data_IF_153553793689
#
_entry.id   IF_153553793689
#
_cell.length_a   1.000
_cell.length_b   1.000
_cell.length_c   1.000
_cell.angle_alpha   90.00
_cell.angle_beta   90.00
_cell.angle_gamma   90.00
#
_symmetry.space_group_name_H-M   'P 1'
#
loop_
_entity.id
_entity.type
_entity.pdbx_description
1 polymer ?
#
# COMPACT_ATOMS: atom_id res chain seq x y z
N UNK A 1 -49.43 9.82 -27.27
CA UNK A 1 -49.06 9.05 -26.47
C UNK A 1 -47.57 8.92 -27.39
N UNK A 2 -46.26 9.47 -27.21
CA UNK A 2 -44.93 9.59 -27.71
C UNK A 2 -44.92 8.01 -28.02
N UNK A 3 -44.74 7.72 -29.13
CA UNK A 3 -44.53 6.19 -29.88
C UNK A 3 -42.87 6.65 -29.44
N UNK A 4 -42.40 5.40 -28.25
CA UNK A 4 -40.96 5.20 -27.75
C UNK A 4 -40.69 4.61 -28.73
N UNK A 5 -39.16 5.30 -29.51
CA UNK A 5 -38.66 4.67 -30.34
C UNK A 5 -37.64 3.64 -29.66
N UNK A 6 -37.58 2.39 -30.48
CA UNK A 6 -36.44 1.46 -29.46
C UNK A 6 -34.89 1.37 -30.23
N UNK A 7 -34.21 1.93 -29.91
CA UNK A 7 -32.60 1.47 -30.17
C UNK A 7 -32.26 -0.54 -30.58
N UNK A 8 -31.67 -0.95 -31.48
CA UNK A 8 -31.24 -2.35 -31.33
C UNK A 8 -30.42 -2.11 -30.05
N UNK A 9 -29.96 -1.54 -29.11
CA UNK A 9 -29.46 -1.52 -27.66
C UNK A 9 -30.65 -1.78 -26.82
N UNK A 10 -32.29 -1.30 -27.10
CA UNK A 10 -32.85 -1.62 -26.23
C UNK A 10 -33.09 -3.28 -26.53
N UNK A 11 -32.84 -4.40 -26.91
CA UNK A 11 -33.30 -5.41 -27.30
C UNK A 11 -32.31 -6.46 -26.72
N UNK A 12 -33.04 -7.55 -26.23
CA UNK A 12 -32.11 -8.61 -25.68
C UNK A 12 -30.94 -9.73 -26.18
N UNK A 13 -30.12 -9.45 -26.05
CA UNK A 13 -28.62 -10.46 -27.19
C UNK A 13 -29.46 -11.97 -27.12
N UNK A 14 -29.96 -12.42 -25.87
CA UNK A 14 -29.93 -13.53 -25.54
C UNK A 14 -31.67 -14.07 -26.36
N UNK A 15 -32.34 -13.33 -26.19
CA UNK A 15 -33.93 -13.35 -26.93
C UNK A 15 -34.31 -12.45 -28.15
N UNK A 16 -34.28 -13.05 -29.39
CA UNK A 16 -34.17 -12.20 -30.28
C UNK A 16 -35.56 -11.70 -30.70
N UNK A 17 -35.89 -10.09 -30.71
CA UNK A 17 -37.06 -9.52 -30.66
C UNK A 17 -37.47 -9.12 -29.25
N UNK A 18 -36.97 -9.63 -28.08
CA UNK A 18 -37.49 -9.29 -27.37
C UNK A 18 -37.09 -8.05 -26.33
N UNK A 19 -37.64 -7.02 -26.23
CA UNK A 19 -36.97 -6.19 -25.17
C UNK A 19 -36.20 -6.34 -24.15
N UNK A 20 -34.86 -6.03 -23.44
CA UNK A 20 -34.72 -5.95 -22.38
C UNK A 20 -34.88 -5.46 -21.14
N UNK A 21 -35.11 -6.82 -20.71
CA UNK A 21 -35.80 -6.27 -18.92
C UNK A 21 -34.47 -6.44 -18.03
N UNK A 22 -32.98 -6.45 -18.57
CA UNK A 22 -32.27 -6.94 -17.19
C UNK A 22 -32.43 -8.34 -16.36
N UNK A 23 -32.92 -9.22 -17.12
CA UNK A 23 -33.02 -10.57 -15.87
C UNK A 23 -31.63 -11.05 -15.70
N UNK A 24 -30.69 -10.65 -16.60
CA UNK A 24 -29.56 -11.80 -16.37
C UNK A 24 -29.30 -13.44 -16.53
N UNK A 25 -30.33 -13.54 -17.65
CA UNK A 25 -30.07 -14.55 -18.10
C UNK A 25 -28.51 -14.74 -19.00
N UNK A 26 -28.27 -13.40 -19.63
CA UNK A 26 -26.99 -13.27 -20.60
C UNK A 26 -25.82 -13.65 -19.80
N UNK A 27 -25.45 -13.36 -18.49
CA UNK A 27 -24.45 -13.55 -17.49
C UNK A 27 -24.63 -15.27 -16.82
N UNK A 28 -25.60 -15.45 -16.82
CA UNK A 28 -25.68 -16.98 -16.65
C UNK A 28 -25.06 -18.10 -17.27
N UNK A 29 -25.60 -17.65 -18.63
CA UNK A 29 -25.06 -18.06 -19.84
C UNK A 29 -23.46 -17.93 -20.18
N UNK A 30 -23.10 -16.91 -19.72
CA UNK A 30 -21.43 -16.54 -19.60
C UNK A 30 -20.70 -17.15 -19.03
N UNK A 31 -21.30 -17.82 -17.85
CA UNK A 31 -20.72 -19.11 -16.12
C UNK A 31 -20.51 -17.82 -15.67
N UNK A 32 -21.52 -15.95 -15.70
CA UNK A 32 -20.87 -15.21 -14.22
C UNK A 32 -22.11 -15.77 -13.56
N UNK A 33 -21.72 -16.90 -12.40
CA UNK A 33 -22.54 -17.00 -11.37
C UNK A 33 -23.21 -15.39 -10.52
N UNK A 34 -24.48 -15.79 -11.17
CA UNK A 34 -25.39 -14.06 -10.41
C UNK A 34 -25.85 -14.66 -9.13
N UNK A 35 -25.86 -16.02 -8.75
CA UNK A 35 -26.03 -15.86 -7.33
C UNK A 35 -24.92 -15.70 -6.46
N UNK A 36 -24.66 -14.36 -6.30
CA UNK A 36 -24.34 -13.85 -5.51
C UNK A 36 -23.91 -14.20 -4.27
N UNK A 37 -23.03 -14.55 -3.73
CA UNK A 37 -22.63 -15.38 -1.97
C UNK A 37 -24.04 -14.35 -1.29
N UNK A 38 -24.71 -14.79 -1.10
CA UNK A 38 -25.69 -14.27 0.12
C UNK A 38 -24.85 -13.93 1.26
N UNK A 39 -25.26 -12.68 1.47
CA UNK A 39 -23.98 -11.60 2.83
C UNK A 39 -25.28 -12.09 3.62
N UNK A 40 -26.23 -12.39 4.06
CA UNK A 40 -27.00 -13.22 4.57
C UNK A 40 -26.73 -14.39 5.22
N UNK A 41 -25.88 -15.24 4.24
CA UNK A 41 -25.86 -16.57 4.88
C UNK A 41 -24.43 -16.97 5.22
N UNK A 42 -23.46 -15.51 5.50
CA UNK A 42 -22.41 -15.62 6.24
C UNK A 42 -22.53 -15.41 7.50
N UNK A 43 -22.39 -16.25 8.05
CA UNK A 43 -22.58 -16.40 9.94
C UNK A 43 -21.50 -15.51 10.44
N UNK A 44 -22.37 -14.64 11.25
CA UNK A 44 -21.61 -13.47 12.08
C UNK A 44 -20.71 -13.92 13.39
N UNK A 45 -21.18 -15.19 13.63
CA UNK A 45 -20.82 -15.93 14.91
C UNK A 45 -20.26 -17.53 14.50
N UNK A 46 -19.12 -17.28 14.28
CA UNK A 46 -18.67 -19.40 13.77
C UNK A 46 -18.07 -19.23 15.19
N UNK A 47 -17.51 -20.36 15.77
CA UNK A 47 -16.82 -20.57 16.90
C UNK A 47 -15.62 -20.06 16.63
N UNK A 48 -14.96 -20.30 15.12
CA UNK A 48 -13.80 -19.96 14.71
C UNK A 48 -13.28 -18.46 14.92
N UNK A 49 -14.17 -17.59 14.97
CA UNK A 49 -14.05 -16.33 15.69
C UNK A 49 -14.12 -16.10 16.49
N UNK A 50 -14.43 -16.74 17.42
CA UNK A 50 -14.19 -16.58 19.22
C UNK A 50 -12.63 -17.25 19.37
N UNK A 51 -12.22 -18.27 18.98
CA UNK A 51 -10.75 -18.78 18.84
C UNK A 51 -10.09 -17.86 18.55
N UNK A 52 -9.98 -17.15 17.19
CA UNK A 52 -9.57 -15.71 16.33
C UNK A 52 -9.47 -14.66 17.23
N UNK A 53 -10.70 -14.53 18.29
CA UNK A 53 -10.19 -12.92 18.83
C UNK A 53 -9.42 -13.72 20.39
N UNK A 54 -9.84 -14.58 20.64
CA UNK A 54 -9.01 -15.00 21.97
C UNK A 54 -7.45 -14.90 21.39
N UNK A 55 -7.25 -15.88 20.92
CA UNK A 55 -5.96 -15.52 19.83
C UNK A 55 -5.27 -14.35 19.99
N UNK A 56 -5.90 -13.27 19.50
CA UNK A 56 -5.45 -12.09 19.00
C UNK A 56 -5.43 -11.10 20.67
N UNK A 57 -6.18 -11.48 21.51
CA UNK A 57 -6.05 -10.90 22.76
C UNK A 57 -5.15 -11.06 23.15
N UNK A 58 -4.57 -13.11 23.15
CA UNK A 58 -3.11 -12.77 23.95
C UNK A 58 -1.64 -12.47 23.44
N UNK A 59 -1.56 -12.79 22.21
CA UNK A 59 -0.89 -11.68 21.33
C UNK A 59 -0.33 -10.18 21.40
N UNK A 60 -1.63 -9.72 21.60
CA UNK A 60 -1.44 -7.99 22.17
C UNK A 60 -0.62 -8.24 23.46
N UNK A 61 -1.60 -8.90 24.07
CA UNK A 61 -0.98 -9.00 25.67
C UNK A 61 0.54 -9.31 25.83
N UNK A 62 0.86 -10.32 25.26
CA UNK A 62 2.41 -10.82 25.03
C UNK A 62 3.54 -9.74 24.45
N UNK A 63 2.74 -8.82 23.69
CA UNK A 63 3.75 -7.87 22.78
C UNK A 63 3.57 -6.11 23.31
N UNK A 64 2.58 -6.36 24.61
CA UNK A 64 2.61 -4.90 25.71
C UNK A 64 3.41 -5.27 26.41
N UNK A 65 2.93 -6.46 27.00
CA UNK A 65 4.06 -7.25 28.56
C UNK A 65 5.85 -6.97 27.72
N UNK A 66 6.21 -7.25 26.15
CA UNK A 66 7.44 -7.45 25.92
C UNK A 66 7.71 -5.32 25.53
N UNK A 67 7.05 -4.92 25.38
CA UNK A 67 7.52 -3.30 25.23
C UNK A 67 7.38 -2.53 26.64
N UNK A 68 6.76 -3.04 27.34
CA UNK A 68 6.69 -2.70 28.99
C UNK A 68 8.20 -2.61 29.39
N UNK A 69 8.69 -4.17 29.08
CA UNK A 69 10.21 -4.61 29.64
C UNK A 69 11.22 -3.85 28.99
N UNK A 70 10.96 -3.77 27.43
CA UNK A 70 12.15 -2.93 27.00
C UNK A 70 11.77 -1.53 27.06
N UNK A 71 10.76 -0.59 27.36
CA UNK A 71 10.66 0.05 27.86
C UNK A 71 11.34 0.81 29.40
N UNK A 72 11.46 -0.39 29.93
CA UNK A 72 12.01 -0.25 31.28
C UNK A 72 14.16 -0.22 31.19
N UNK A 73 13.63 -1.11 30.50
CA UNK A 73 15.43 -1.23 30.15
C UNK A 73 16.40 -0.02 29.28
N UNK A 74 15.68 1.24 28.49
CA UNK A 74 15.85 2.33 27.82
C UNK A 74 16.06 3.06 28.92
N UNK A 75 15.34 3.20 29.69
CA UNK A 75 14.94 4.16 30.93
C UNK A 75 15.99 4.91 31.61
N UNK A 76 17.21 4.63 31.18
CA UNK A 76 18.33 5.46 31.89
C UNK A 76 19.39 5.56 30.96
N UNK A 77 19.02 6.67 29.78
CA UNK A 77 19.98 7.88 29.18
C UNK A 77 19.25 9.18 28.92
N UNK A 78 20.09 9.95 29.61
CA UNK A 78 19.69 11.37 29.19
C UNK A 78 18.75 12.25 28.83
N UNK A 79 18.02 12.94 29.06
CA UNK A 79 16.80 14.06 29.14
C UNK A 79 17.54 14.48 27.66
N UNK A 80 15.71 14.36 26.72
CA UNK A 80 15.93 14.91 25.75
C UNK A 80 16.58 16.58 25.58
N UNK A 81 16.40 16.91 26.24
CA UNK A 81 16.84 18.32 27.16
C UNK A 81 18.64 18.78 27.45
N UNK A 82 18.94 17.10 27.89
CA UNK A 82 20.28 16.98 27.64
C UNK A 82 20.93 16.94 26.76
N UNK A 83 20.54 16.04 25.81
CA UNK A 83 21.02 15.97 24.23
C UNK A 83 20.91 16.87 23.57
N UNK A 84 20.16 17.64 23.55
CA UNK A 84 20.06 19.09 22.72
C UNK A 84 21.17 19.72 23.11
N UNK A 85 20.94 20.07 24.55
CA UNK A 85 22.03 20.94 25.46
C UNK A 85 23.58 20.38 24.66
N UNK A 86 24.02 19.49 23.99
CA UNK A 86 25.15 18.75 23.64
C UNK A 86 25.22 19.15 21.87
N UNK A 87 24.28 19.29 21.21
CA UNK A 87 24.48 19.96 19.91
C UNK A 87 24.05 20.73 19.88
N UNK A 88 25.87 21.68 19.64
CA UNK A 88 25.90 22.94 19.63
C UNK A 88 25.52 24.44 18.40
N UNK A 89 25.09 23.64 17.73
CA UNK A 89 24.82 24.72 16.72
C UNK A 89 23.51 23.78 15.52
N UNK A 90 22.46 24.52 15.20
CA UNK A 90 21.54 23.90 14.24
C UNK A 90 21.73 23.95 13.06
N UNK A 91 22.01 22.67 12.33
CA UNK A 91 22.67 22.76 10.98
C UNK A 91 21.30 22.93 10.17
N UNK A 92 21.12 23.52 9.17
CA UNK A 92 20.10 23.26 8.16
C UNK A 92 20.09 22.53 7.32
N UNK A 93 19.45 21.10 6.97
CA UNK A 93 19.70 19.88 6.21
C UNK A 93 19.82 20.66 5.05
N UNK A 94 19.02 21.69 4.42
CA UNK A 94 18.88 22.00 3.29
C UNK A 94 20.47 22.60 2.82
N UNK A 95 20.93 23.43 3.68
CA UNK A 95 22.06 23.83 3.57
C UNK A 95 23.52 22.97 2.91
N UNK A 96 23.35 21.72 2.90
CA UNK A 96 23.88 20.87 2.62
C UNK A 96 23.06 19.74 1.17
N UNK A 97 22.26 20.81 0.92
CA UNK A 97 21.59 19.83 -0.69
C UNK A 97 22.41 20.85 -2.02
N UNK A 98 23.80 19.49 -2.61
CA UNK A 98 23.91 20.16 -4.16
C UNK A 98 22.43 20.06 -4.74
N UNK A 99 22.44 20.76 -5.78
CA UNK A 99 21.39 20.64 -7.21
C UNK A 99 22.25 19.99 -8.10
N UNK A 100 21.66 18.63 -8.48
CA UNK A 100 22.47 17.74 -9.71
C UNK A 100 22.96 18.62 -11.08
N UNK A 101 22.70 19.91 -11.23
CA UNK A 101 22.52 20.78 -12.40
C UNK A 101 23.54 21.53 -12.05
N UNK A 102 24.22 21.65 -10.72
CA UNK A 102 25.19 22.14 -10.34
C UNK A 102 26.26 21.46 -9.88
N UNK A 103 26.17 19.96 -9.71
CA UNK A 103 27.36 18.80 -10.43
C UNK A 103 28.01 18.49 -11.67
N UNK A 104 28.92 18.57 -11.80
CA UNK A 104 29.57 18.33 -13.12
C UNK A 104 29.84 17.12 -13.70
N UNK A 105 28.62 16.54 -13.57
CA UNK A 105 28.80 15.50 -14.00
C UNK A 105 28.64 15.05 -15.69
N UNK A 106 29.32 15.72 -16.61
CA UNK A 106 29.68 15.65 -17.57
C UNK A 106 31.20 15.26 -17.42
N UNK A 107 31.95 14.84 -16.58
CA UNK A 107 33.27 14.32 -16.55
C UNK A 107 33.21 12.73 -16.31
N UNK A 108 33.28 12.38 -17.50
CA UNK A 108 33.26 11.02 -17.43
C UNK A 108 33.78 10.27 -16.22
N UNK A 109 35.11 10.52 -15.57
CA UNK A 109 35.70 10.24 -14.28
C UNK A 109 34.74 10.26 -13.07
N UNK A 110 34.30 11.48 -12.85
CA UNK A 110 33.58 11.58 -11.98
C UNK A 110 32.66 10.89 -11.81
N UNK A 111 31.74 11.01 -13.18
CA UNK A 111 30.56 9.66 -13.55
C UNK A 111 30.82 8.00 -13.24
N UNK A 112 32.36 7.68 -13.42
CA UNK A 112 32.76 6.45 -13.06
C UNK A 112 33.47 6.28 -11.80
N UNK A 113 33.90 7.18 -10.39
CA UNK A 113 34.10 7.23 -9.47
C UNK A 113 32.77 6.90 -8.43
N UNK A 114 31.88 7.91 -8.50
CA UNK A 114 30.28 8.00 -8.13
C UNK A 114 29.42 7.11 -8.15
N UNK A 115 29.33 6.26 -9.84
CA UNK A 115 28.15 5.66 -10.06
C UNK A 115 28.69 4.36 -10.75
N UNK A 116 28.25 2.97 -10.25
CA UNK A 116 28.56 1.42 -10.50
C UNK A 116 27.29 1.42 -11.72
N UNK A 117 27.46 0.89 -13.15
CA UNK A 117 27.16 0.22 -14.60
C UNK A 117 25.72 -1.37 -13.84
N UNK A 118 24.95 -1.74 -13.78
CA UNK A 118 24.21 -2.42 -13.41
C UNK A 118 23.74 -3.35 -14.48
N UNK A 119 23.40 -2.22 -15.87
CA UNK A 119 23.35 -2.76 -17.15
C UNK A 119 23.92 -1.48 -18.09
N UNK A 120 23.73 -1.87 -19.53
CA UNK A 120 23.84 -1.61 -20.28
C UNK A 120 23.47 0.42 -20.43
N UNK A 121 24.00 0.87 -19.83
CA UNK A 121 23.33 2.30 -19.46
C UNK A 121 22.81 2.77 -18.38
N UNK A 122 22.51 1.76 -17.66
CA UNK A 122 21.70 2.08 -16.55
C UNK A 122 22.77 2.45 -15.13
N UNK A 123 23.16 3.26 -14.64
CA UNK A 123 23.96 3.26 -13.36
C UNK A 123 23.35 3.90 -12.24
N UNK A 124 23.70 3.07 -10.93
CA UNK A 124 23.55 3.19 -9.53
C UNK A 124 24.40 4.18 -8.73
N UNK A 125 24.02 5.30 -7.88
CA UNK A 125 25.41 5.71 -7.30
C UNK A 125 25.69 5.02 -5.75
N UNK A 126 27.04 4.92 -5.85
CA UNK A 126 27.88 4.08 -5.07
C UNK A 126 27.56 5.19 -3.77
N UNK A 127 26.21 4.70 -2.88
CA UNK A 127 26.10 4.85 -1.42
C UNK A 127 27.59 4.71 -0.58
N UNK A 128 28.16 5.69 0.02
CA UNK A 128 29.28 5.73 0.74
C UNK A 128 28.51 5.41 2.29
N UNK A 129 28.64 3.97 3.11
CA UNK A 129 27.91 4.03 4.03
C UNK A 129 29.11 5.16 5.07
N UNK A 130 28.37 5.57 5.42
CA UNK A 130 29.13 6.53 6.72
C UNK A 130 29.83 5.96 8.18
#
# INVERSE_FOLDING_TARGET
MDKKVFNNDDYCDVYNGKICDNCGDCLEMQGIDTKAIRIADIAKEVEENKKIEETLKKLAEEEQEEMEDDLEEELTTETWEEYLAKQDEYEDAFDHIEYLEDIDLNDDLTMEEMTEEVFPGVRKLKIKEK
#
